data_IF_734903985392
#
_entry.id   IF_734903985392
#
_cell.length_a   1.000
_cell.length_b   1.000
_cell.length_c   1.000
_cell.angle_alpha   90.00
_cell.angle_beta   90.00
_cell.angle_gamma   90.00
#
_symmetry.space_group_name_H-M   'P 1'
#
loop_
_entity.id
_entity.type
_entity.pdbx_description
1 polymer ?
#
# COMPACT_ATOMS: atom_id res chain seq x y z
N UNK A 1 -13.04 6.35 -31.98
CA UNK A 1 -12.85 7.45 -30.57
C UNK A 1 -11.77 6.85 -29.90
N UNK A 2 -10.23 7.55 -30.10
CA UNK A 2 -9.49 6.64 -29.07
C UNK A 2 -9.48 7.34 -27.82
N UNK A 3 -9.36 6.86 -26.98
CA UNK A 3 -9.58 7.65 -25.15
C UNK A 3 -7.57 7.50 -24.85
N UNK A 4 -7.17 6.95 -25.62
CA UNK A 4 -5.83 6.97 -25.20
C UNK A 4 -5.08 8.66 -25.59
N UNK A 5 -4.75 9.40 -25.07
CA UNK A 5 -3.76 10.43 -25.71
C UNK A 5 -2.85 10.00 -26.72
N UNK A 6 -2.04 10.86 -27.57
CA UNK A 6 -0.95 10.78 -28.30
C UNK A 6 0.19 10.56 -27.65
N UNK A 7 0.45 10.54 -26.40
CA UNK A 7 1.64 10.94 -25.94
C UNK A 7 1.67 9.35 -25.22
N UNK A 8 0.79 8.45 -25.14
CA UNK A 8 0.14 7.31 -24.35
C UNK A 8 0.54 6.93 -25.20
N UNK A 9 -0.02 6.39 -26.75
CA UNK A 9 0.21 6.14 -27.93
C UNK A 9 1.09 5.56 -27.90
N UNK A 10 2.33 5.09 -27.72
CA UNK A 10 3.82 4.53 -27.97
C UNK A 10 3.16 3.11 -27.70
N UNK A 11 4.22 2.14 -28.50
CA UNK A 11 3.93 0.73 -28.38
C UNK A 11 4.42 0.14 -27.42
N UNK A 12 5.57 0.98 -26.59
CA UNK A 12 5.92 0.45 -25.04
C UNK A 12 4.69 0.64 -24.31
N UNK A 13 4.23 1.77 -24.29
CA UNK A 13 3.13 2.20 -23.17
C UNK A 13 1.40 1.35 -23.52
N UNK A 14 1.52 0.93 -24.47
CA UNK A 14 0.19 -0.02 -24.99
C UNK A 14 0.44 -1.75 -24.49
N UNK A 15 1.43 -2.05 -24.84
CA UNK A 15 1.91 -3.46 -23.98
C UNK A 15 1.61 -3.43 -22.92
N UNK A 16 2.11 -2.00 -21.98
CA UNK A 16 2.20 -2.16 -20.39
C UNK A 16 0.58 -2.13 -19.85
N UNK A 17 -0.06 -1.47 -20.88
CA UNK A 17 -1.70 -0.82 -20.49
C UNK A 17 -2.22 -2.42 -20.76
N UNK A 18 -2.26 -3.26 -21.47
CA UNK A 18 -2.29 -4.64 -21.77
C UNK A 18 -2.12 -5.21 -20.56
N UNK A 19 -1.01 -5.43 -20.28
CA UNK A 19 -0.25 -6.45 -18.82
C UNK A 19 -1.19 -5.61 -17.61
N UNK A 20 -1.18 -4.58 -17.48
CA UNK A 20 -2.36 -3.86 -16.31
C UNK A 20 -3.18 -4.62 -16.78
N UNK A 21 -4.28 -4.72 -17.82
CA UNK A 21 -5.46 -4.78 -17.86
C UNK A 21 -5.68 -6.11 -17.56
N UNK A 22 -4.81 -7.09 -18.01
CA UNK A 22 -5.00 -8.46 -17.67
C UNK A 22 -4.75 -8.99 -16.18
N UNK A 23 -4.00 -8.26 -15.73
CA UNK A 23 -3.72 -8.32 -13.72
C UNK A 23 -5.15 -8.11 -13.65
N UNK A 24 -5.93 -6.69 -13.55
CA UNK A 24 -7.04 -6.17 -13.26
C UNK A 24 -8.44 -7.62 -13.51
N UNK A 25 -7.96 -8.14 -14.89
CA UNK A 25 -9.21 -8.97 -15.34
C UNK A 25 -8.87 -10.11 -14.55
N UNK A 26 -7.06 -10.57 -14.67
CA UNK A 26 -7.09 -11.99 -13.30
C UNK A 26 -7.37 -11.60 -11.76
N UNK A 27 -7.38 -10.28 -11.28
CA UNK A 27 -8.16 -9.72 -9.69
C UNK A 27 -9.16 -10.02 -9.81
N UNK A 28 -10.09 -9.74 -10.64
CA UNK A 28 -11.25 -9.55 -10.60
C UNK A 28 -12.31 -10.99 -11.23
N UNK A 29 -11.28 -12.18 -11.02
CA UNK A 29 -11.96 -13.63 -11.45
C UNK A 29 -12.91 -13.89 -10.34
N UNK A 30 -14.11 -14.38 -11.21
CA UNK A 30 -15.67 -14.82 -10.44
C UNK A 30 -14.97 -15.54 -9.31
N UNK A 31 -13.99 -16.70 -9.41
CA UNK A 31 -13.61 -17.46 -8.48
C UNK A 31 -12.61 -16.87 -8.01
N UNK A 32 -12.77 -16.70 -6.44
CA UNK A 32 -11.67 -16.44 -5.78
C UNK A 32 -10.44 -17.18 -5.71
N UNK A 33 -10.13 -18.40 -5.48
CA UNK A 33 -9.44 -19.14 -5.80
C UNK A 33 -8.72 -19.02 -7.09
N UNK A 34 -8.93 -18.93 -8.07
CA UNK A 34 -8.53 -18.31 -9.33
C UNK A 34 -7.68 -17.10 -9.29
N UNK A 35 -7.70 -15.91 -8.37
CA UNK A 35 -7.34 -14.97 -8.47
C UNK A 35 -5.68 -15.05 -7.73
N UNK A 36 -4.99 -14.44 -8.42
CA UNK A 36 -3.73 -14.10 -7.65
C UNK A 36 -3.65 -13.57 -6.27
N UNK A 37 -2.67 -14.33 -5.96
CA UNK A 37 -2.44 -13.41 -4.35
C UNK A 37 -1.95 -12.61 -4.25
N UNK A 38 -2.08 -11.18 -3.31
CA UNK A 38 -1.45 -10.16 -3.49
C UNK A 38 0.15 -9.63 -3.14
N UNK A 39 0.53 -10.57 -3.41
CA UNK A 39 2.03 -11.04 -3.26
C UNK A 39 2.39 -10.85 -4.86
N UNK A 40 1.48 -11.62 -5.49
CA UNK A 40 1.90 -12.00 -7.07
C UNK A 40 1.32 -10.66 -7.37
N UNK A 41 0.89 -9.69 -6.89
CA UNK A 41 -0.20 -8.80 -7.81
C UNK A 41 0.80 -7.86 -7.41
N UNK A 42 1.75 -7.82 -6.25
CA UNK A 42 2.21 -6.43 -6.37
C UNK A 42 3.50 -7.11 -6.88
N UNK A 43 4.34 -8.33 -7.26
CA UNK A 43 5.29 -8.33 -7.79
C UNK A 43 5.28 -7.98 -9.19
N UNK A 44 4.12 -7.98 -9.83
CA UNK A 44 3.88 -7.74 -11.75
C UNK A 44 3.97 -6.22 -11.87
N UNK A 45 2.83 -5.50 -10.36
CA UNK A 45 2.79 -4.14 -10.18
C UNK A 45 4.16 -3.60 -10.19
N UNK A 46 5.57 -4.39 -9.42
CA UNK A 46 6.71 -3.48 -9.03
C UNK A 46 7.84 -3.64 -10.62
N UNK A 47 7.40 -4.96 -11.19
CA UNK A 47 7.93 -5.09 -12.15
C UNK A 47 7.61 -4.02 -13.63
N UNK A 48 6.33 -3.88 -13.75
CA UNK A 48 5.84 -2.70 -14.99
C UNK A 48 6.26 -1.62 -14.11
N UNK A 49 6.05 -0.94 -13.14
CA UNK A 49 6.70 0.11 -12.69
C UNK A 49 7.81 0.21 -13.18
N UNK A 50 9.19 -0.46 -12.95
CA UNK A 50 10.30 -0.53 -13.36
C UNK A 50 10.56 0.24 -15.03
N UNK A 51 9.89 -0.66 -16.02
CA UNK A 51 9.89 -0.33 -16.80
C UNK A 51 9.31 0.78 -17.70
N UNK A 52 8.42 1.31 -16.70
CA UNK A 52 7.40 2.65 -16.51
C UNK A 52 8.97 3.70 -15.98
N UNK A 53 9.99 4.43 -16.73
CA UNK A 53 10.31 5.32 -16.82
C UNK A 53 9.57 6.85 -16.98
N UNK A 54 8.69 6.99 -15.88
CA UNK A 54 7.77 7.82 -15.81
C UNK A 54 8.33 8.99 -14.74
N UNK A 55 8.26 10.27 -15.05
CA UNK A 55 8.76 11.23 -14.07
C UNK A 55 7.89 11.13 -12.94
N UNK A 56 6.69 10.33 -12.48
CA UNK A 56 5.99 10.27 -11.69
C UNK A 56 6.64 9.04 -10.39
N UNK A 57 7.79 8.41 -10.84
CA UNK A 57 7.98 7.15 -10.35
C UNK A 57 9.41 7.80 -9.94
N UNK A 58 10.35 8.78 -9.74
CA UNK A 58 11.12 9.71 -9.43
C UNK A 58 10.41 10.56 -8.17
N UNK A 59 9.76 9.50 -7.05
CA UNK A 59 9.37 10.03 -5.89
C UNK A 59 9.95 11.43 -5.69
N UNK A 60 9.46 12.25 -5.54
CA UNK A 60 9.54 13.82 -5.21
C UNK A 60 9.44 14.08 -3.91
N UNK A 61 10.74 13.66 -3.14
CA UNK A 61 11.09 14.05 -1.83
C UNK A 61 10.31 14.82 -1.14
N UNK A 62 9.69 16.24 -1.67
CA UNK A 62 8.86 17.28 -1.08
C UNK A 62 7.54 16.90 -0.70
N UNK A 63 6.92 16.34 -2.10
CA UNK A 63 5.52 15.56 -1.78
C UNK A 63 5.51 14.55 -1.30
N UNK A 64 6.69 13.43 -0.68
CA UNK A 64 6.59 12.73 0.19
C UNK A 64 6.08 13.29 1.71
N UNK A 65 7.39 14.32 2.19
CA UNK A 65 7.31 15.07 3.08
C UNK A 65 6.02 15.53 3.60
N UNK A 66 5.45 16.34 2.41
CA UNK A 66 4.44 17.06 2.64
C UNK A 66 2.64 15.82 3.03
N UNK A 67 3.00 14.22 2.34
CA UNK A 67 2.14 13.53 2.91
C UNK A 67 1.89 12.89 4.25
N UNK A 68 3.83 12.94 4.79
CA UNK A 68 3.77 12.69 5.81
C UNK A 68 3.55 13.91 7.02
N UNK A 69 2.87 15.24 6.64
CA UNK A 69 1.75 16.31 7.43
C UNK A 69 2.54 16.32 8.23
N UNK A 70 3.42 17.09 9.09
CA UNK A 70 3.50 17.35 10.43
C UNK A 70 2.60 16.60 11.58
N UNK A 71 3.18 15.34 11.21
CA UNK A 71 2.37 14.47 12.73
C UNK A 71 3.19 15.36 13.89
N UNK A 72 2.25 16.33 14.34
CA UNK A 72 2.57 16.79 16.29
C UNK A 72 2.78 15.41 16.87
N UNK A 73 4.24 15.09 17.24
CA UNK A 73 5.02 14.40 17.77
C UNK A 73 3.76 13.57 18.76
N UNK A 74 3.87 12.23 19.38
CA UNK A 74 2.93 11.81 20.17
C UNK A 74 4.08 11.35 20.78
N UNK A 75 4.25 12.18 21.82
CA UNK A 75 5.50 12.02 23.14
C UNK A 75 5.73 10.79 22.99
N UNK A 76 7.54 10.76 22.91
CA UNK A 76 8.04 9.20 23.00
C UNK A 76 7.92 8.77 24.37
N UNK A 77 6.70 8.03 24.50
CA UNK A 77 7.14 6.65 25.30
C UNK A 77 7.46 5.83 24.64
N UNK A 78 8.70 5.22 24.98
CA UNK A 78 9.18 4.30 24.60
C UNK A 78 8.57 2.92 25.17
N UNK A 79 7.92 2.54 24.57
CA UNK A 79 7.15 0.97 24.87
C UNK A 79 8.40 0.09 24.69
N UNK A 80 8.83 -0.47 26.07
CA UNK A 80 9.32 -1.36 25.79
C UNK A 80 8.78 -3.16 25.53
N UNK A 81 9.46 -4.00 24.57
CA UNK A 81 8.91 -5.04 24.50
C UNK A 81 8.47 -5.92 25.83
N UNK A 82 8.29 -5.22 26.83
CA UNK A 82 8.26 -5.94 28.25
C UNK A 82 5.84 -5.99 28.55
N UNK A 83 5.67 -5.28 27.33
CA UNK A 83 3.86 -4.64 27.86
C UNK A 83 3.44 -5.61 27.15
N UNK A 84 3.75 -7.14 26.91
CA UNK A 84 2.79 -7.64 25.75
C UNK A 84 2.38 -9.05 26.48
N UNK A 85 2.62 -9.25 28.32
CA UNK A 85 2.14 -10.20 28.91
C UNK A 85 1.56 -9.58 29.69
N UNK A 86 0.25 -10.56 29.48
CA UNK A 86 -1.21 -10.45 30.06
C UNK A 86 -1.29 -11.08 31.67
N UNK A 87 -0.05 -11.18 32.43
CA UNK A 87 0.11 -11.14 33.70
C UNK A 87 0.70 -10.03 33.89
N UNK A 88 -0.26 -9.34 35.07
CA UNK A 88 -0.15 -8.75 36.46
C UNK A 88 0.39 -6.62 36.01
N UNK A 89 -0.54 -6.16 36.84
CA UNK A 89 -0.89 -5.65 37.52
C UNK A 89 -1.90 -4.95 38.44
N UNK A 90 -2.42 -5.28 39.55
CA UNK A 90 -3.92 -5.08 40.35
C UNK A 90 -2.90 -3.88 40.40
N UNK A 91 -3.72 -2.39 40.85
CA UNK A 91 -3.98 -1.42 42.01
C UNK A 91 -5.06 -0.31 41.18
N UNK A 92 -6.46 -0.49 41.95
CA UNK A 92 -7.38 0.75 42.15
C UNK A 92 -8.41 -0.18 42.92
N UNK A 93 -8.70 0.32 43.54
CA UNK A 93 -9.91 -0.55 44.63
C UNK A 93 -11.27 -0.13 44.21
N UNK A 94 -11.83 -0.88 43.89
CA UNK A 94 -13.30 -0.67 43.89
C UNK A 94 -13.78 -1.28 45.24
N UNK A 95 -13.83 -0.74 46.36
CA UNK A 95 -15.43 -1.18 47.04
C UNK A 95 -16.67 -1.35 46.54
N UNK A 96 -17.06 -2.36 46.85
CA UNK A 96 -18.48 -3.45 46.24
C UNK A 96 -18.87 -3.39 47.81
N UNK A 97 -19.87 -2.43 48.88
CA UNK A 97 -20.78 -2.35 49.73
C UNK A 97 -22.37 -2.33 49.21
N UNK A 98 -22.75 -3.83 48.99
CA UNK A 98 -23.77 -4.33 49.66
C UNK A 98 -25.33 -3.65 48.94
#
# INVERSE_FOLDING_TARGET
MDLLDEQIKKDENVKLLEDIAELARQCLEMSGINRPSMKEVADKLDRLRKVMQHPWTQGNPEELYNLLGDSSVPSTVVVTTEDFTIAKKAAMGIEIGR
#
